data_IF_371946927274
#
_entry.id   IF_371946927274
#
_cell.length_a   1.000
_cell.length_b   1.000
_cell.length_c   1.000
_cell.angle_alpha   90.00
_cell.angle_beta   90.00
_cell.angle_gamma   90.00
#
_symmetry.space_group_name_H-M   'P 1'
#
loop_
_entity.id
_entity.type
_entity.pdbx_description
1 polymer ?
#
# COMPACT_ATOMS: atom_id res chain seq x y z
N UNK A 1 -27.35 -32.57 -37.32
CA UNK A 1 -26.84 -31.55 -37.77
C UNK A 1 -26.80 -31.09 -36.13
N UNK A 2 -25.22 -31.37 -35.55
CA UNK A 2 -25.17 -30.73 -34.64
C UNK A 2 -24.01 -29.32 -34.54
N UNK A 3 -24.56 -28.31 -34.35
CA UNK A 3 -24.46 -27.30 -34.34
C UNK A 3 -23.76 -26.88 -32.79
N UNK A 4 -22.49 -26.77 -32.97
CA UNK A 4 -21.39 -26.38 -31.83
C UNK A 4 -21.32 -25.23 -31.52
N UNK A 5 -21.58 -25.23 -30.56
CA UNK A 5 -21.92 -23.40 -29.56
C UNK A 5 -20.82 -23.51 -28.54
N UNK A 6 -19.58 -23.21 -29.22
CA UNK A 6 -17.96 -22.54 -28.77
C UNK A 6 -19.00 -21.67 -27.62
N UNK A 7 -18.62 -21.99 -26.43
CA UNK A 7 -18.66 -20.83 -24.95
C UNK A 7 -17.80 -20.81 -25.00
N UNK A 8 -17.06 -19.26 -25.52
CA UNK A 8 -15.47 -18.64 -25.36
C UNK A 8 -16.21 -17.84 -23.96
N UNK A 9 -15.75 -18.75 -22.18
CA UNK A 9 -15.85 -17.91 -20.96
C UNK A 9 -14.98 -17.04 -21.01
N UNK A 10 -14.89 -15.66 -21.60
CA UNK A 10 -13.76 -14.89 -20.64
C UNK A 10 -13.44 -14.82 -19.37
N UNK A 11 -12.67 -15.51 -19.04
CA UNK A 11 -12.10 -15.22 -17.62
C UNK A 11 -11.33 -14.22 -17.22
N UNK A 12 -11.80 -13.24 -16.77
CA UNK A 12 -12.35 -12.09 -15.76
C UNK A 12 -11.33 -12.54 -14.71
N UNK A 13 -10.08 -12.14 -14.41
CA UNK A 13 -8.86 -12.53 -13.39
C UNK A 13 -9.21 -11.74 -12.61
N UNK A 14 -10.12 -12.03 -11.57
CA UNK A 14 -10.25 -10.74 -10.51
C UNK A 14 -8.97 -11.09 -9.29
N UNK A 15 -8.38 -10.09 -9.77
CA UNK A 15 -6.99 -9.52 -8.64
C UNK A 15 -7.15 -9.40 -7.85
N UNK A 16 -7.53 -9.99 -6.59
CA UNK A 16 -8.09 -10.37 -5.24
C UNK A 16 -6.76 -9.49 -4.71
N UNK A 17 -7.40 -8.88 -3.91
CA UNK A 17 -6.58 -7.91 -2.54
C UNK A 17 -5.93 -8.98 -1.61
N UNK A 18 -4.76 -9.16 -1.34
CA UNK A 18 -4.63 -10.10 -0.42
C UNK A 18 -3.50 -9.24 0.75
N UNK A 19 -3.82 -9.88 1.79
CA UNK A 19 -3.20 -9.59 2.66
C UNK A 19 -1.59 -9.67 3.21
N UNK A 20 -0.56 -8.85 2.91
CA UNK A 20 0.67 -8.60 3.17
C UNK A 20 1.48 -8.58 4.17
N UNK A 21 2.45 -9.23 4.40
CA UNK A 21 3.17 -9.16 6.09
C UNK A 21 4.01 -7.90 5.98
N UNK A 22 3.74 -7.48 6.60
CA UNK A 22 4.65 -6.06 7.19
C UNK A 22 4.97 -6.20 8.63
N UNK A 23 6.38 -5.37 9.11
CA UNK A 23 6.61 -5.30 10.31
C UNK A 23 6.06 -3.95 10.69
N UNK A 24 5.46 -4.11 12.02
CA UNK A 24 5.15 -2.97 12.87
C UNK A 24 6.83 -2.23 13.28
N UNK A 25 6.35 -1.00 13.03
CA UNK A 25 7.78 0.13 13.54
C UNK A 25 6.73 1.43 14.48
N UNK A 26 5.89 1.10 15.00
CA UNK A 26 5.15 2.22 15.72
C UNK A 26 5.48 1.27 17.51
N UNK A 27 3.50 0.97 17.47
CA UNK A 27 3.00 0.34 18.58
C UNK A 27 2.00 -0.42 18.24
N UNK A 28 1.93 -1.41 17.00
CA UNK A 28 1.08 -2.30 16.36
C UNK A 28 -0.15 -1.84 16.53
N UNK A 29 -0.51 -0.54 15.95
CA UNK A 29 -1.83 0.25 15.44
C UNK A 29 -2.42 -0.38 13.92
N UNK A 30 -1.44 -0.70 13.15
CA UNK A 30 -1.59 -1.43 11.74
C UNK A 30 -2.36 -2.97 12.31
N UNK A 31 -3.49 -3.19 11.59
CA UNK A 31 -4.20 -4.56 12.25
C UNK A 31 -4.10 -5.40 10.95
N UNK A 32 -3.98 -4.87 9.36
CA UNK A 32 -3.77 -5.62 7.99
C UNK A 32 -3.05 -4.29 7.40
N UNK A 33 -2.51 -4.84 6.26
CA UNK A 33 -2.32 -4.46 5.01
C UNK A 33 -2.34 -4.96 3.66
N UNK A 34 -3.32 -4.85 3.21
CA UNK A 34 -3.46 -5.49 1.47
C UNK A 34 -2.37 -4.75 0.38
N UNK A 35 -2.57 -5.47 -0.71
CA UNK A 35 -1.65 -4.87 -1.66
C UNK A 35 -2.33 -5.97 -2.38
N UNK A 36 -3.16 -4.83 -3.69
CA UNK A 36 -3.08 -5.80 -4.98
C UNK A 36 -2.38 -6.40 -5.63
N UNK A 37 -2.21 -7.53 -6.07
CA UNK A 37 -1.53 -9.05 -6.66
C UNK A 37 -0.41 -9.28 -5.61
N UNK A 38 -0.36 -8.75 -4.41
CA UNK A 38 0.44 -9.41 -3.36
C UNK A 38 0.13 -10.18 -2.45
N UNK A 39 0.72 -11.35 -1.94
CA UNK A 39 0.13 -12.25 -0.92
C UNK A 39 1.11 -12.48 0.31
N UNK A 40 0.89 -12.43 1.43
CA UNK A 40 1.77 -13.08 2.74
C UNK A 40 3.37 -12.53 2.50
N UNK A 41 4.38 -13.18 2.46
CA UNK A 41 5.56 -13.26 2.10
C UNK A 41 6.31 -13.06 0.83
N UNK A 42 5.16 -13.42 0.04
CA UNK A 42 5.63 -13.46 -1.59
C UNK A 42 6.32 -12.08 -1.86
N UNK A 43 6.97 -12.29 -3.21
CA UNK A 43 7.57 -11.30 -4.05
C UNK A 43 6.92 -10.56 -4.19
N UNK A 44 6.34 -9.22 -3.44
CA UNK A 44 5.71 -8.15 -4.42
C UNK A 44 6.21 -7.28 -5.52
N UNK A 45 5.40 -7.31 -6.35
CA UNK A 45 5.73 -6.83 -7.63
C UNK A 45 5.10 -5.68 -8.28
N UNK A 46 5.75 -4.31 -7.87
CA UNK A 46 5.30 -2.89 -8.14
C UNK A 46 6.10 -2.63 -9.69
N UNK A 47 4.62 -2.32 -10.63
CA UNK A 47 4.85 -2.70 -11.85
C UNK A 47 5.02 -0.80 -12.88
N UNK A 48 6.65 -0.26 -13.14
CA UNK A 48 6.81 0.90 -13.18
C UNK A 48 5.25 1.38 -14.52
N UNK A 49 5.12 2.51 -13.93
CA UNK A 49 3.86 2.98 -15.06
C UNK A 49 2.55 2.15 -15.12
N UNK A 50 2.32 1.35 -13.75
CA UNK A 50 1.25 0.86 -13.40
C UNK A 50 0.39 1.38 -12.17
N UNK A 51 -0.85 1.83 -12.45
CA UNK A 51 -1.64 2.01 -10.32
C UNK A 51 -1.02 0.90 -9.70
N UNK A 52 -0.27 1.50 -8.28
CA UNK A 52 -0.26 0.44 -7.04
C UNK A 52 -1.02 0.75 -6.28
N UNK A 53 -2.21 -0.06 -6.04
CA UNK A 53 -3.29 0.15 -4.69
C UNK A 53 -2.66 -0.77 -3.57
N UNK A 54 -2.93 -0.08 -2.37
CA UNK A 54 -3.12 -0.30 -1.00
C UNK A 54 -4.38 -0.13 -0.06
N UNK A 55 -4.26 -0.91 1.23
CA UNK A 55 -5.65 -0.68 1.63
C UNK A 55 -4.78 -1.39 3.23
N UNK A 56 -4.92 -0.63 3.77
CA UNK A 56 -4.25 -0.75 5.32
C UNK A 56 -5.46 -0.02 6.42
N UNK A 57 -5.92 -1.49 7.47
CA UNK A 57 -6.44 -1.12 8.29
C UNK A 57 -5.54 -0.96 9.82
N UNK A 58 -6.29 -0.02 10.24
CA UNK A 58 -5.52 0.67 11.58
C UNK A 58 -6.31 1.29 12.41
N UNK A 59 -5.74 0.87 13.91
CA UNK A 59 -6.68 2.09 14.82
C UNK A 59 -6.02 3.26 14.74
N UNK A 60 -6.95 4.28 15.23
CA UNK A 60 -5.94 5.87 15.79
C UNK A 60 -5.62 5.70 16.86
N UNK A 61 -4.11 5.98 17.40
CA UNK A 61 -4.06 6.07 18.81
C UNK A 61 -4.20 7.48 19.18
N UNK A 62 -4.69 8.29 18.63
CA UNK A 62 -4.86 9.75 18.92
C UNK A 62 -5.97 10.71 18.47
N UNK A 63 -6.95 11.43 18.79
CA UNK A 63 -7.39 12.51 18.18
C UNK A 63 -6.56 13.36 17.19
N UNK A 64 -7.16 13.98 15.89
CA UNK A 64 -5.95 14.17 15.41
C UNK A 64 -7.10 14.87 13.59
N UNK A 65 -7.15 16.28 13.65
CA UNK A 65 -7.82 17.03 12.63
C UNK A 65 -6.99 16.77 11.07
N UNK A 66 -5.54 16.60 11.14
CA UNK A 66 -5.01 16.13 10.05
C UNK A 66 -4.02 14.92 10.49
N UNK A 67 -3.75 14.19 8.67
CA UNK A 67 -2.85 13.14 8.49
C UNK A 67 -2.13 13.19 7.44
N UNK A 68 -0.56 13.01 7.58
CA UNK A 68 -0.28 13.24 6.58
C UNK A 68 0.31 11.73 6.51
N UNK A 69 1.11 11.56 5.13
CA UNK A 69 1.36 10.04 4.56
C UNK A 69 3.36 10.34 4.64
N UNK A 70 3.78 9.61 4.98
CA UNK A 70 5.41 9.62 4.61
C UNK A 70 6.21 8.60 4.31
N UNK A 71 6.75 8.17 3.22
CA UNK A 71 6.79 7.08 2.57
C UNK A 71 8.75 7.40 2.45
N UNK A 72 9.28 6.30 2.99
CA UNK A 72 10.58 6.13 2.45
C UNK A 72 11.06 5.19 2.15
N UNK A 73 11.43 5.10 0.79
CA UNK A 73 11.94 3.66 0.40
C UNK A 73 13.46 3.56 -0.18
N UNK A 74 13.61 2.05 0.73
CA UNK A 74 15.45 1.89 0.56
C UNK A 74 15.56 0.83 -1.09
N UNK A 75 16.16 0.80 -2.15
CA UNK A 75 16.30 0.01 -2.90
C UNK A 75 17.81 -0.71 -2.74
N UNK A 76 18.19 -1.53 -2.57
CA UNK A 76 19.23 -2.38 -2.62
C UNK A 76 20.55 -1.31 -1.34
N UNK A 77 19.56 -1.14 -0.72
CA UNK A 77 20.45 -0.10 0.42
C UNK A 77 20.54 1.17 0.50
N UNK A 78 20.11 1.98 -0.63
CA UNK A 78 20.28 3.31 -1.34
C UNK A 78 18.71 3.57 -0.78
N UNK A 79 18.60 5.06 0.41
CA UNK A 79 17.30 5.52 0.16
C UNK A 79 17.20 6.38 -1.04
N UNK A 80 16.00 6.17 -1.38
CA UNK A 80 15.19 7.41 -2.74
C UNK A 80 14.39 7.96 -2.21
N UNK A 81 13.70 9.20 -2.74
CA UNK A 81 12.19 9.65 -2.61
C UNK A 81 11.48 9.43 -3.48
N UNK A 82 10.34 9.21 -2.87
CA UNK A 82 9.07 8.77 -3.81
C UNK A 82 8.44 9.89 -4.47
N UNK A 83 8.75 10.21 -6.24
CA UNK A 83 8.02 11.18 -6.44
C UNK A 83 6.06 10.98 -6.59
N UNK A 84 5.86 11.87 -6.47
CA UNK A 84 4.15 12.07 -7.22
C UNK A 84 2.79 11.07 -6.37
N UNK A 85 3.35 11.22 -4.92
CA UNK A 85 2.35 10.83 -3.71
C UNK A 85 1.78 11.89 -3.34
N UNK A 86 0.79 12.10 -3.34
CA UNK A 86 -0.39 12.98 -2.35
C UNK A 86 0.18 12.01 -0.48
N UNK A 87 0.51 13.04 -0.32
CA UNK A 87 0.84 13.33 1.51
C UNK A 87 -0.52 13.42 2.51
N UNK A 88 -1.60 13.82 1.79
CA UNK A 88 -2.23 13.92 2.64
C UNK A 88 -3.55 12.67 2.60
N UNK A 89 -3.36 12.14 3.78
CA UNK A 89 -4.39 10.93 4.39
C UNK A 89 -5.71 11.44 3.99
N UNK A 90 -6.22 12.52 4.73
CA UNK A 90 -6.99 13.08 4.43
C UNK A 90 -8.43 13.07 3.42
N UNK A 91 -7.42 12.98 2.47
CA UNK A 91 -8.21 13.09 0.88
C UNK A 91 -8.43 11.39 0.91
N UNK A 92 -8.24 10.13 1.53
CA UNK A 92 -8.26 9.00 1.52
C UNK A 92 -8.85 8.42 2.47
N UNK A 93 -9.47 9.20 3.76
CA UNK A 93 -9.49 8.83 5.25
C UNK A 93 -10.39 9.57 5.48
N UNK A 94 -11.43 9.37 5.83
CA UNK A 94 -12.92 10.50 6.72
C UNK A 94 -11.77 11.02 7.86
N UNK A 95 -11.24 12.66 7.55
CA UNK A 95 -10.64 13.26 9.24
C UNK A 95 -11.88 14.48 9.21
N UNK A 96 -12.29 14.13 10.92
CA UNK A 96 -11.12 14.06 11.81
C UNK A 96 -10.83 12.82 12.55
N UNK A 97 -9.90 11.92 12.51
CA UNK A 97 -9.72 10.59 12.72
C UNK A 97 -9.69 11.04 14.92
N UNK A 98 -10.42 9.84 14.90
CA UNK A 98 -11.11 9.73 16.43
C UNK A 98 -9.96 8.35 17.12
N UNK A 99 -9.65 8.74 18.51
CA UNK A 99 -8.47 7.81 19.27
C UNK A 99 -9.70 6.46 19.80
N UNK A 100 -8.69 5.43 19.01
CA UNK A 100 -9.08 4.48 19.41
C UNK A 100 -10.61 3.73 18.24
N UNK A 101 -10.64 4.22 17.24
CA UNK A 101 -11.44 4.12 16.35
C UNK A 101 -10.97 3.36 14.86
N UNK A 102 -11.30 2.52 14.85
CA UNK A 102 -10.85 2.00 13.39
C UNK A 102 -10.92 2.66 12.33
N UNK A 103 -9.94 2.33 11.14
CA UNK A 103 -9.79 2.67 9.65
C UNK A 103 -9.33 2.00 8.89
N UNK A 104 -10.30 1.87 7.75
CA UNK A 104 -10.26 1.36 6.75
C UNK A 104 -9.40 2.94 5.88
N UNK A 105 -8.18 2.63 4.94
CA UNK A 105 -7.58 3.48 3.98
C UNK A 105 -6.98 2.72 3.28
N UNK A 106 -7.73 3.55 1.77
CA UNK A 106 -7.09 3.00 0.52
C UNK A 106 -6.78 4.35 -0.35
N UNK A 107 -5.39 3.47 -0.84
CA UNK A 107 -4.61 4.12 -1.46
C UNK A 107 -4.35 3.81 -2.66
N UNK A 108 -4.09 4.66 -3.90
CA UNK A 108 -3.56 4.02 -5.24
C UNK A 108 -2.69 5.23 -5.56
N UNK A 109 -1.45 4.86 -5.79
CA UNK A 109 -0.40 5.39 -6.04
C UNK A 109 -0.03 4.76 -8.08
N UNK A 110 0.23 6.05 -8.76
CA UNK A 110 0.84 6.08 -10.09
C UNK A 110 2.37 5.76 -10.32
N UNK A 111 2.84 4.77 -10.12
CA UNK A 111 4.40 4.52 -10.35
C UNK A 111 4.67 4.63 -11.93
N UNK A 112 6.04 5.86 -11.34
CA UNK A 112 6.43 6.69 -12.80
C UNK A 112 6.87 5.79 -13.18
N UNK A 113 6.70 5.92 -14.52
CA UNK A 113 8.04 4.58 -15.79
C UNK A 113 9.57 5.24 -15.07
N UNK A 114 9.98 5.80 -14.54
CA UNK A 114 11.40 6.29 -14.42
C UNK A 114 11.51 5.87 -12.78
N UNK A 115 10.78 5.23 -12.27
CA UNK A 115 11.02 4.57 -11.09
C UNK A 115 12.97 3.22 -11.51
N UNK A 116 13.27 3.50 -10.45
CA UNK A 116 14.30 2.79 -10.39
C UNK A 116 14.00 1.04 -10.70
N UNK A 117 14.23 0.24 -11.18
CA UNK A 117 14.28 -1.08 -10.87
C UNK A 117 15.42 -1.72 -9.82
N UNK A 118 14.75 -2.53 -9.38
CA UNK A 118 15.32 -3.18 -8.08
C UNK A 118 14.65 -4.91 -7.57
N UNK A 119 15.35 -5.15 -7.32
CA UNK A 119 15.06 -6.91 -6.58
C UNK A 119 14.73 -6.72 -4.86
N UNK A 120 15.52 -5.74 -4.18
CA UNK A 120 15.03 -5.52 -3.07
C UNK A 120 15.13 -3.92 -2.72
N UNK A 121 13.31 -3.81 -2.59
CA UNK A 121 12.87 -2.63 -2.24
C UNK A 121 12.01 -2.88 -0.23
N UNK A 122 12.63 -2.23 0.05
CA UNK A 122 12.47 -2.11 1.52
C UNK A 122 11.26 -1.04 1.24
N UNK A 123 9.85 -0.87 1.84
CA UNK A 123 9.18 0.25 2.13
C UNK A 123 8.66 0.55 3.35
N UNK A 124 9.41 1.60 3.87
CA UNK A 124 8.57 2.31 5.22
C UNK A 124 7.53 3.85 5.09
N UNK A 125 6.32 2.85 5.49
CA UNK A 125 5.21 4.28 5.25
C UNK A 125 4.65 4.58 7.03
N UNK A 126 4.48 5.92 7.17
CA UNK A 126 4.18 6.27 8.01
C UNK A 126 3.28 7.02 8.04
N UNK A 127 1.73 7.18 9.20
CA UNK A 127 0.72 8.24 9.19
C UNK A 127 1.25 9.05 10.08
N UNK A 128 1.27 10.67 10.20
CA UNK A 128 1.68 11.04 11.13
C UNK A 128 0.36 11.89 11.02
N UNK A 129 0.06 12.19 12.55
CA UNK A 129 -1.18 13.30 12.46
C UNK A 129 -0.53 14.58 13.88
N UNK A 130 -1.60 15.08 14.16
CA UNK A 130 -1.34 16.31 15.06
C UNK A 130 -0.28 15.82 16.02
N UNK A 131 -0.65 14.62 16.73
CA UNK A 131 -0.10 14.33 17.90
C UNK A 131 1.33 13.31 17.37
N UNK A 132 1.45 13.53 16.63
CA UNK A 132 2.83 12.39 16.39
C UNK A 132 2.47 10.89 15.54
N UNK A 133 3.18 10.03 15.21
CA UNK A 133 3.29 8.87 14.61
C UNK A 133 1.49 7.88 14.97
N UNK A 134 1.19 8.20 14.40
CA UNK A 134 -0.34 7.31 13.97
C UNK A 134 0.02 5.84 14.03
N UNK A 135 0.51 5.85 13.00
CA UNK A 135 1.02 4.19 12.48
C UNK A 135 2.04 4.10 11.86
N UNK A 136 2.56 2.80 11.72
CA UNK A 136 4.35 3.04 11.06
C UNK A 136 3.83 1.18 10.37
N UNK A 137 4.68 0.74 9.03
CA UNK A 137 4.77 -0.42 8.53
C UNK A 137 5.62 -0.38 7.89
N UNK A 138 6.54 -1.84 7.58
CA UNK A 138 7.81 -1.57 7.05
C UNK A 138 7.46 -2.85 5.92
N UNK A 139 7.30 -3.25 4.80
CA UNK A 139 7.12 -4.03 3.47
C UNK A 139 8.30 -4.07 3.25
N UNK A 140 9.29 -5.65 3.47
CA UNK A 140 10.41 -6.00 3.16
C UNK A 140 10.73 -6.63 1.76
N UNK A 141 9.72 -7.17 1.27
CA UNK A 141 9.17 -8.38 0.12
C UNK A 141 8.91 -7.30 -1.36
N UNK A 142 8.98 -5.82 -1.67
CA UNK A 142 9.29 -5.50 -2.62
C UNK A 142 10.03 -5.30 -4.02
N UNK A 143 9.46 -5.30 -5.20
CA UNK A 143 10.73 -5.38 -5.69
C UNK A 143 9.74 -4.54 -6.85
N UNK A 144 10.47 -3.95 -8.05
CA UNK A 144 10.34 -2.77 -9.14
C UNK A 144 10.69 -3.31 -10.20
N UNK A 145 9.64 -3.52 -10.90
CA UNK A 145 10.23 -4.24 -12.48
C UNK A 145 9.12 -3.22 -13.73
N UNK A 146 9.21 -3.45 -14.73
CA UNK A 146 8.14 -3.01 -15.95
C UNK A 146 6.95 -4.04 -15.58
#
# INVERSE_FOLDING_TARGET
MISKILCLSLLVAAVVADQVDVKDCANNEIKKVMVDGCHGSDPCIIHRGKPFTLEALFDANQNTKTAKIEIKASLDGLEIDVPGIDTNACHYIKCPLVKGQQYDAKYTWNVPKIAPKSENVVVTVKLIGDNGVLTCAIATHGKIRD
#
